data_IF_227519751626
#
_entry.id   IF_227519751626
#
_cell.length_a   1.000
_cell.length_b   1.000
_cell.length_c   1.000
_cell.angle_alpha   90.00
_cell.angle_beta   90.00
_cell.angle_gamma   90.00
#
_symmetry.space_group_name_H-M   'P 1'
#
loop_
_entity.id
_entity.type
_entity.pdbx_description
1 polymer ?
#
# COMPACT_ATOMS: atom_id res chain seq x y z
N UNK A 1 20.41 -35.76 -34.43
CA UNK A 1 19.90 -34.83 -33.78
C UNK A 1 18.49 -34.58 -33.60
N UNK A 2 17.50 -34.99 -32.60
CA UNK A 2 16.22 -34.11 -32.46
C UNK A 2 16.63 -33.73 -31.42
N UNK A 3 15.57 -32.28 -31.31
CA UNK A 3 14.85 -31.81 -30.32
C UNK A 3 14.87 -32.26 -29.35
N UNK A 4 14.52 -32.55 -28.22
CA UNK A 4 13.62 -32.68 -26.70
C UNK A 4 12.10 -32.07 -27.34
N UNK A 5 11.30 -32.81 -26.45
CA UNK A 5 10.22 -32.69 -26.93
C UNK A 5 9.72 -31.56 -25.80
N UNK A 6 8.96 -30.57 -25.86
CA UNK A 6 9.07 -29.32 -25.14
C UNK A 6 7.26 -29.31 -24.54
N UNK A 7 6.94 -29.74 -23.24
CA UNK A 7 5.92 -30.24 -22.40
C UNK A 7 4.87 -28.97 -22.33
N UNK A 8 3.78 -29.32 -22.74
CA UNK A 8 3.21 -28.27 -22.51
C UNK A 8 2.00 -29.36 -21.58
N UNK A 9 1.51 -28.22 -20.55
CA UNK A 9 0.50 -28.59 -19.10
C UNK A 9 -0.81 -27.17 -19.45
N UNK A 10 -2.11 -28.27 -19.58
CA UNK A 10 -2.59 -27.25 -19.03
C UNK A 10 -3.51 -26.24 -18.40
N UNK A 11 -3.12 -25.73 -18.58
CA UNK A 11 -4.06 -24.45 -17.62
C UNK A 11 -4.91 -23.33 -18.71
N UNK A 12 -6.01 -23.30 -18.23
CA UNK A 12 -6.88 -22.44 -19.03
C UNK A 12 -6.37 -21.47 -20.29
N UNK A 13 -7.25 -21.89 -21.46
CA UNK A 13 -7.35 -20.81 -22.73
C UNK A 13 -6.07 -20.51 -23.65
N UNK A 14 -4.34 -20.65 -23.15
CA UNK A 14 -3.45 -20.68 -23.93
C UNK A 14 -2.56 -21.84 -23.46
N UNK A 15 -2.11 -22.36 -24.45
CA UNK A 15 -1.17 -23.29 -23.87
C UNK A 15 0.09 -22.31 -23.95
N UNK A 16 1.24 -22.22 -23.12
CA UNK A 16 2.27 -21.65 -22.74
C UNK A 16 3.82 -22.59 -23.42
N UNK A 17 4.31 -22.34 -23.92
CA UNK A 17 5.54 -23.28 -23.99
C UNK A 17 6.62 -22.54 -23.25
N UNK A 18 7.09 -23.15 -22.59
CA UNK A 18 7.67 -23.30 -21.37
C UNK A 18 9.18 -22.37 -21.64
N UNK A 19 9.47 -22.02 -22.43
CA UNK A 19 10.80 -21.07 -23.20
C UNK A 19 10.73 -19.96 -23.22
N UNK A 20 9.46 -19.25 -23.36
CA UNK A 20 9.65 -17.62 -23.00
C UNK A 20 9.96 -17.03 -21.53
N UNK A 21 10.94 -16.26 -21.46
CA UNK A 21 11.38 -15.35 -20.71
C UNK A 21 9.77 -14.28 -19.83
N UNK A 22 9.55 -14.63 -19.11
CA UNK A 22 8.47 -13.68 -18.59
C UNK A 22 8.76 -12.02 -18.48
N UNK A 23 7.85 -11.52 -18.98
CA UNK A 23 7.79 -9.90 -19.52
C UNK A 23 8.80 -9.10 -19.16
N UNK A 24 9.25 -9.27 -17.30
CA UNK A 24 9.97 -8.88 -16.22
C UNK A 24 11.69 -8.89 -16.65
N UNK A 25 11.79 -10.50 -16.20
CA UNK A 25 13.03 -11.09 -16.27
C UNK A 25 13.69 -11.13 -17.99
N UNK A 26 12.63 -10.61 -18.68
CA UNK A 26 13.25 -10.07 -20.40
C UNK A 26 13.63 -8.44 -20.34
N UNK A 27 13.05 -7.75 -19.69
CA UNK A 27 13.35 -6.48 -19.81
C UNK A 27 14.75 -6.59 -19.18
N UNK A 28 15.15 -7.39 -18.07
CA UNK A 28 15.96 -7.02 -17.10
C UNK A 28 17.41 -7.12 -18.06
N UNK A 29 17.12 -8.75 -18.51
CA UNK A 29 18.25 -9.58 -19.48
C UNK A 29 18.38 -8.62 -20.54
N UNK A 30 17.50 -7.70 -21.16
CA UNK A 30 17.45 -7.28 -22.05
C UNK A 30 18.25 -5.64 -21.87
N UNK A 31 18.13 -5.22 -20.34
CA UNK A 31 19.33 -4.30 -19.71
C UNK A 31 20.48 -4.30 -19.65
N UNK A 32 20.66 -5.36 -19.32
CA UNK A 32 22.06 -6.03 -18.48
C UNK A 32 22.88 -6.26 -19.80
N UNK A 33 22.39 -6.85 -20.56
CA UNK A 33 23.24 -7.17 -22.07
C UNK A 33 23.66 -5.31 -22.70
N UNK A 34 22.49 -4.68 -22.80
CA UNK A 34 22.61 -3.49 -23.45
C UNK A 34 24.25 -2.44 -22.18
N UNK A 35 23.97 -2.73 -21.09
CA UNK A 35 25.06 -2.19 -19.97
C UNK A 35 26.28 -3.10 -19.79
N UNK A 36 26.55 -4.15 -20.93
CA UNK A 36 27.83 -5.03 -20.76
C UNK A 36 27.85 -5.51 -19.37
N UNK A 37 26.77 -6.00 -18.50
CA UNK A 37 27.03 -7.11 -17.46
C UNK A 37 26.65 -5.56 -16.19
N UNK A 38 26.84 -4.44 -16.38
CA UNK A 38 27.38 -3.54 -15.31
C UNK A 38 25.57 -3.50 -14.83
N UNK A 39 25.64 -3.81 -13.69
CA UNK A 39 24.27 -4.37 -12.83
C UNK A 39 23.52 -2.48 -12.23
N UNK A 40 24.47 -1.37 -11.88
CA UNK A 40 24.31 -0.19 -11.45
C UNK A 40 23.77 0.55 -12.28
N UNK A 41 24.64 0.34 -13.78
CA UNK A 41 23.84 1.20 -14.87
C UNK A 41 22.65 0.53 -15.50
N UNK A 42 22.37 -0.59 -15.33
CA UNK A 42 21.19 -1.27 -16.13
C UNK A 42 20.08 -1.15 -15.18
N UNK A 43 19.98 -1.26 -13.67
CA UNK A 43 18.93 -0.76 -12.72
C UNK A 43 18.89 0.85 -13.20
N UNK A 44 19.60 1.62 -13.15
CA UNK A 44 19.26 2.96 -13.40
C UNK A 44 18.94 3.26 -14.75
N UNK A 45 19.23 2.39 -15.71
CA UNK A 45 18.10 2.57 -17.30
C UNK A 45 16.71 2.14 -16.75
N UNK A 46 17.03 0.84 -16.16
CA UNK A 46 15.31 -0.15 -15.62
C UNK A 46 14.26 0.63 -15.11
N UNK A 47 14.86 1.47 -14.15
CA UNK A 47 14.08 2.58 -13.47
C UNK A 47 13.56 3.71 -13.48
N UNK A 48 14.57 4.20 -14.94
CA UNK A 48 13.76 5.32 -15.89
C UNK A 48 12.89 4.46 -17.08
N UNK A 49 12.87 3.39 -17.28
CA UNK A 49 11.70 2.62 -18.16
C UNK A 49 10.50 2.42 -17.13
N UNK A 50 10.81 2.47 -16.09
CA UNK A 50 9.67 1.41 -14.91
C UNK A 50 8.20 2.01 -15.42
N UNK A 51 7.61 3.40 -15.74
CA UNK A 51 6.33 3.51 -15.75
C UNK A 51 5.75 2.86 -17.11
N UNK A 52 6.78 3.39 -18.67
CA UNK A 52 6.37 2.52 -19.91
C UNK A 52 6.27 1.24 -19.24
N UNK A 53 7.18 0.37 -18.71
CA UNK A 53 6.76 -0.70 -18.68
C UNK A 53 6.03 -1.26 -17.48
N UNK A 54 5.70 -0.53 -16.81
CA UNK A 54 4.71 -0.86 -15.69
C UNK A 54 2.93 -0.93 -16.47
N UNK A 55 2.96 -0.04 -17.11
CA UNK A 55 1.73 0.37 -18.46
C UNK A 55 1.87 -1.06 -19.17
N UNK A 56 3.20 -1.25 -20.22
CA UNK A 56 2.94 -2.22 -21.13
C UNK A 56 2.72 -3.52 -20.06
N UNK A 57 3.07 -3.86 -19.25
CA UNK A 57 2.55 -4.51 -18.04
C UNK A 57 1.47 -5.05 -17.91
N UNK A 58 0.28 -3.86 -17.43
CA UNK A 58 -0.90 -3.56 -17.27
C UNK A 58 -1.74 -4.10 -18.43
N UNK A 59 -1.16 -3.56 -19.97
CA UNK A 59 -1.73 -4.14 -20.78
C UNK A 59 -2.34 -5.40 -21.63
N UNK A 60 -0.42 -5.87 -21.37
CA UNK A 60 -0.74 -7.35 -21.57
C UNK A 60 -1.65 -8.17 -20.72
N UNK A 61 -1.25 -8.03 -19.08
CA UNK A 61 -1.75 -8.91 -18.17
C UNK A 61 -3.57 -8.32 -18.05
N UNK A 62 -4.24 -7.53 -19.00
CA UNK A 62 -5.47 -7.04 -19.36
C UNK A 62 -5.64 -7.93 -20.68
N UNK A 63 -5.28 -7.91 -21.30
CA UNK A 63 -5.65 -8.72 -22.84
C UNK A 63 -7.00 -9.95 -22.48
N UNK A 64 -7.99 -9.64 -23.21
CA UNK A 64 -9.48 -10.33 -22.31
C UNK A 64 -10.05 -9.79 -20.96
N UNK A 65 -9.54 -9.04 -20.59
CA UNK A 65 -10.52 -8.09 -19.94
C UNK A 65 -11.64 -7.35 -20.32
N UNK A 66 -12.81 -7.51 -19.64
CA UNK A 66 -14.23 -7.21 -19.45
C UNK A 66 -14.51 -4.98 -19.40
N UNK A 67 -13.08 -4.73 -19.12
CA UNK A 67 -13.40 -3.39 -18.78
C UNK A 67 -12.60 -2.50 -19.66
N UNK A 68 -12.56 -1.20 -20.01
CA UNK A 68 -11.55 -0.52 -20.54
C UNK A 68 -11.31 0.58 -19.14
N UNK A 69 -10.03 0.71 -19.11
CA UNK A 69 -9.65 1.76 -17.87
C UNK A 69 -8.91 2.45 -18.52
N UNK A 70 -8.72 2.62 -19.57
CA UNK A 70 -7.48 4.17 -20.40
C UNK A 70 -8.92 4.82 -20.79
N UNK A 71 -10.37 4.74 -20.37
CA UNK A 71 -11.41 5.76 -20.53
C UNK A 71 -11.34 6.64 -19.42
N UNK A 72 -11.18 8.15 -19.45
CA UNK A 72 -11.37 8.98 -18.90
C UNK A 72 -12.42 9.92 -18.38
N UNK A 73 -12.86 9.12 -17.31
CA UNK A 73 -14.15 9.66 -17.17
C UNK A 73 -14.24 10.92 -16.43
N UNK A 74 -15.41 11.69 -16.32
CA UNK A 74 -15.30 12.95 -16.08
C UNK A 74 -15.05 13.02 -14.92
N UNK A 75 -14.19 13.46 -13.94
CA UNK A 75 -13.98 13.90 -12.42
C UNK A 75 -14.85 14.70 -11.76
N UNK A 76 -15.24 14.89 -10.43
CA UNK A 76 -15.93 15.10 -9.70
C UNK A 76 -15.05 16.43 -9.39
N UNK A 77 -15.00 17.96 -9.06
CA UNK A 77 -14.61 19.01 -8.47
C UNK A 77 -13.18 18.35 -7.76
N UNK A 78 -13.97 17.60 -6.66
CA UNK A 78 -13.34 17.26 -5.56
C UNK A 78 -12.16 16.68 -5.95
N UNK A 79 -11.66 16.08 -6.57
CA UNK A 79 -11.10 15.18 -7.35
C UNK A 79 -9.88 15.84 -8.11
N UNK A 80 -10.53 16.95 -8.23
CA UNK A 80 -9.46 18.25 -8.81
C UNK A 80 -8.56 18.67 -8.21
N UNK A 81 -7.36 19.26 -8.45
CA UNK A 81 -6.15 19.82 -7.68
C UNK A 81 -6.66 21.16 -7.83
N UNK A 82 -7.02 22.04 -6.55
CA UNK A 82 -7.51 23.30 -6.74
C UNK A 82 -6.03 24.87 -7.01
N UNK A 83 -4.89 24.20 -7.27
CA UNK A 83 -3.81 24.38 -7.55
C UNK A 83 -2.42 23.20 -7.33
N UNK A 84 -1.19 23.99 -7.94
CA UNK A 84 0.11 22.91 -8.28
C UNK A 84 0.29 22.60 -6.76
N UNK A 85 0.69 23.42 -6.00
CA UNK A 85 0.85 22.97 -4.05
C UNK A 85 -0.35 23.45 -3.32
N UNK A 86 -1.73 23.57 -3.77
CA UNK A 86 -2.52 22.65 -3.03
C UNK A 86 -3.06 21.53 -2.50
N UNK A 87 -3.37 21.90 -0.58
CA UNK A 87 -3.72 20.63 -0.45
C UNK A 87 -4.77 19.80 -1.28
N UNK A 88 -4.93 18.28 -1.40
CA UNK A 88 -6.11 17.65 -1.95
C UNK A 88 -7.15 17.94 -1.17
N UNK A 89 -8.40 17.58 -1.51
CA UNK A 89 -9.76 17.57 -0.86
C UNK A 89 -9.90 15.96 -0.46
N UNK A 90 -9.27 15.43 -1.00
CA UNK A 90 -9.43 14.03 -0.39
C UNK A 90 -8.26 13.78 1.11
N UNK A 91 -8.89 12.85 1.92
CA UNK A 91 -8.09 12.66 2.95
C UNK A 91 -7.58 10.80 2.84
N UNK A 92 -6.30 10.69 2.61
CA UNK A 92 -6.02 9.65 2.11
C UNK A 92 -6.01 8.92 3.54
N UNK A 93 -5.67 9.77 4.74
CA UNK A 93 -5.45 9.52 6.52
C UNK A 93 -3.99 8.55 6.38
N UNK A 94 -2.91 9.78 6.02
CA UNK A 94 -1.90 8.73 6.04
C UNK A 94 -1.62 9.23 7.49
N UNK A 95 -0.70 7.91 8.38
CA UNK A 95 -0.61 7.72 9.39
C UNK A 95 1.12 8.36 10.00
N UNK A 96 0.85 9.54 10.47
CA UNK A 96 1.83 10.43 11.44
C UNK A 96 1.46 9.99 12.98
N UNK A 97 1.45 9.28 13.72
CA UNK A 97 1.32 9.05 15.39
C UNK A 97 2.61 8.57 15.74
N UNK A 98 3.12 8.97 16.83
CA UNK A 98 3.90 8.57 18.13
C UNK A 98 2.82 8.38 19.50
N UNK A 99 2.97 7.15 20.22
CA UNK A 99 2.19 6.88 21.16
C UNK A 99 3.04 8.48 22.03
N UNK A 100 1.84 8.74 23.01
CA UNK A 100 1.85 10.00 23.51
C UNK A 100 3.01 9.79 25.12
N UNK A 101 2.72 8.56 25.76
CA UNK A 101 3.21 7.95 27.23
C UNK A 101 3.67 6.87 26.66
N UNK A 102 4.75 6.25 27.49
CA UNK A 102 5.21 4.86 27.54
C UNK A 102 5.29 4.65 29.26
N UNK A 103 4.96 3.63 29.51
CA UNK A 103 5.53 3.13 31.05
C UNK A 103 6.36 3.70 31.69
N UNK A 104 6.77 3.75 32.62
CA UNK A 104 8.34 4.00 33.44
C UNK A 104 9.11 2.81 33.21
N UNK A 105 10.54 3.13 32.63
CA UNK A 105 11.15 2.36 32.28
C UNK A 105 12.24 2.99 31.63
N UNK A 106 12.97 1.84 31.00
CA UNK A 106 13.97 2.11 29.56
C UNK A 106 13.75 0.59 28.54
N UNK A 107 13.28 1.44 27.92
CA UNK A 107 12.44 0.38 26.42
C UNK A 107 13.23 0.07 25.33
N UNK A 108 13.72 -0.87 25.18
CA UNK A 108 13.81 -1.32 23.42
C UNK A 108 12.96 -1.06 22.89
N UNK A 109 12.85 -0.36 21.49
CA UNK A 109 11.80 -0.23 20.30
C UNK A 109 12.96 -0.81 19.10
N UNK A 110 11.61 -1.61 18.77
CA UNK A 110 12.09 -2.13 17.22
C UNK A 110 11.09 -1.67 15.89
N UNK A 111 12.18 -0.55 15.13
CA UNK A 111 11.16 -0.27 14.04
C UNK A 111 11.22 -0.96 12.80
N UNK A 112 10.41 -1.56 12.46
CA UNK A 112 9.61 -2.70 11.17
C UNK A 112 9.12 -1.80 9.90
N UNK A 113 9.49 -2.78 9.12
CA UNK A 113 9.64 -1.81 7.93
C UNK A 113 8.73 -3.17 6.96
N UNK A 114 7.10 -2.60 6.80
CA UNK A 114 6.74 -3.51 6.01
C UNK A 114 6.48 -3.68 4.62
N UNK A 115 6.79 -4.71 4.51
CA UNK A 115 7.43 -4.94 2.88
C UNK A 115 6.24 -4.91 1.85
N UNK A 116 6.15 -4.25 0.37
CA UNK A 116 5.83 -4.07 -0.66
C UNK A 116 4.55 -3.46 -0.33
N UNK A 117 4.01 -2.54 0.83
CA UNK A 117 3.14 -1.91 0.61
C UNK A 117 2.09 -1.52 -0.36
N UNK A 118 2.73 -1.01 -0.99
CA UNK A 118 1.74 -0.39 -2.51
C UNK A 118 1.62 -1.57 -3.26
N UNK A 119 2.66 -2.66 -3.47
CA UNK A 119 2.16 -3.68 -4.33
C UNK A 119 0.94 -4.80 -3.30
N UNK A 120 0.73 -4.35 -2.56
CA UNK A 120 -0.33 -5.20 -0.97
C UNK A 120 -1.38 -4.34 -1.66
N UNK A 121 -1.10 -2.98 -1.41
CA UNK A 121 -2.63 -2.20 -1.40
C UNK A 121 -3.38 -2.22 -2.96
N UNK A 122 -2.66 -2.74 -4.27
CA UNK A 122 -3.06 -2.99 -5.80
C UNK A 122 -4.38 -3.87 -5.18
N UNK A 123 -4.68 -4.95 -4.24
CA UNK A 123 -5.82 -5.69 -4.25
C UNK A 123 -7.13 -4.86 -3.99
N UNK A 124 -6.66 -3.49 -3.08
CA UNK A 124 -7.90 -2.71 -2.79
C UNK A 124 -9.03 -2.51 -4.36
N UNK A 125 -10.44 -2.79 -3.38
CA UNK A 125 -10.98 -2.29 -4.57
C UNK A 125 -11.71 -0.64 -5.45
N UNK A 126 -11.65 -1.11 -6.61
CA UNK A 126 -11.31 0.14 -7.24
C UNK A 126 -12.66 0.45 -8.02
N UNK A 127 -12.89 1.57 -8.17
CA UNK A 127 -13.84 2.15 -9.59
C UNK A 127 -13.69 1.51 -11.09
N UNK A 128 -14.94 1.24 -11.56
CA UNK A 128 -14.75 0.60 -13.08
C UNK A 128 -14.94 1.94 -14.09
N UNK A 129 -15.95 2.67 -13.25
CA UNK A 129 -16.22 3.87 -14.63
C UNK A 129 -16.45 5.05 -13.90
N UNK A 130 -17.40 5.87 -14.23
CA UNK A 130 -17.84 7.07 -14.14
C UNK A 130 -18.10 6.95 -12.73
N UNK A 131 -17.79 7.74 -11.78
CA UNK A 131 -18.43 8.41 -10.44
C UNK A 131 -19.93 8.67 -10.62
N UNK A 132 -20.60 8.19 -9.89
CA UNK A 132 -22.02 8.94 -10.08
C UNK A 132 -21.89 9.03 -8.64
N UNK A 133 -22.65 10.70 -8.59
CA UNK A 133 -23.32 11.41 -7.12
C UNK A 133 -24.23 10.47 -6.31
N UNK A 134 -24.40 10.43 -5.62
CA UNK A 134 -25.40 9.88 -4.47
C UNK A 134 -25.01 10.64 -2.81
N UNK A 135 -26.54 10.98 -2.15
CA UNK A 135 -26.81 11.39 -0.63
C UNK A 135 -27.72 10.33 -0.27
N UNK A 136 -26.94 10.46 0.97
CA UNK A 136 -27.62 9.62 2.23
C UNK A 136 -26.76 8.59 2.88
N UNK A 137 -27.31 8.42 3.71
CA UNK A 137 -26.55 7.52 5.16
C UNK A 137 -26.01 5.83 4.70
N UNK A 138 -26.36 5.73 3.34
CA UNK A 138 -25.96 4.10 3.48
C UNK A 138 -25.16 4.03 2.51
N UNK A 139 -23.63 2.81 3.07
CA UNK A 139 -22.79 2.59 2.26
C UNK A 139 -22.81 1.03 1.47
N UNK A 140 -23.01 1.26 0.15
CA UNK A 140 -23.00 -0.21 -0.94
C UNK A 140 -21.73 -0.65 -1.20
N UNK A 141 -21.71 -1.51 -0.63
CA UNK A 141 -20.43 -2.40 -0.77
C UNK A 141 -20.26 -2.99 -2.21
N UNK A 142 -20.93 -3.16 -2.63
CA UNK A 142 -20.47 -3.23 -4.50
C UNK A 142 -19.99 -2.53 -5.33
N UNK A 143 -20.10 -0.88 -4.84
CA UNK A 143 -19.35 0.37 -5.57
C UNK A 143 -17.86 0.88 -4.43
N UNK A 144 -17.23 1.35 -4.82
CA UNK A 144 -16.09 2.35 -4.99
C UNK A 144 -16.37 3.48 -4.81
N UNK A 145 -15.03 4.36 -4.29
CA UNK A 145 -14.91 5.72 -4.63
C UNK A 145 -14.52 6.63 -3.54
N UNK A 146 -15.34 7.83 -3.62
CA UNK A 146 -14.85 9.15 -1.95
C UNK A 146 -16.29 9.00 -1.38
N UNK A 147 -16.30 9.44 -0.53
CA UNK A 147 -17.40 9.66 0.89
C UNK A 147 -17.10 10.44 1.24
N UNK A 148 -18.33 11.80 1.72
CA UNK A 148 -17.88 12.57 2.71
C UNK A 148 -18.51 11.86 3.80
N UNK A 149 -17.79 11.97 5.16
CA UNK A 149 -18.37 11.24 6.43
C UNK A 149 -18.18 12.53 7.40
N UNK A 150 -19.01 12.85 8.55
CA UNK A 150 -18.38 12.99 9.62
C UNK A 150 -17.78 11.81 10.23
N UNK A 151 -16.44 11.98 11.03
CA UNK A 151 -16.19 10.91 11.47
C UNK A 151 -16.38 10.20 12.90
N UNK A 152 -16.32 9.13 13.57
CA UNK A 152 -16.83 9.19 14.87
C UNK A 152 -15.71 9.63 15.64
N UNK A 153 -16.06 10.01 17.37
CA UNK A 153 -14.73 10.26 18.03
C UNK A 153 -13.99 8.86 18.14
N UNK A 154 -12.50 9.24 18.41
CA UNK A 154 -11.63 8.57 18.39
C UNK A 154 -11.25 8.50 20.06
N UNK A 155 -11.17 7.60 21.06
CA UNK A 155 -10.75 7.69 22.32
C UNK A 155 -10.04 7.07 22.56
N UNK A 156 -8.97 6.65 22.04
CA UNK A 156 -7.45 5.30 21.75
C UNK A 156 -6.51 5.87 21.57
N UNK A 157 -6.54 7.64 21.16
CA UNK A 157 -5.05 8.18 20.77
C UNK A 157 -3.84 7.94 21.64
N UNK A 158 -4.14 7.41 23.24
CA UNK A 158 -3.06 6.90 24.16
C UNK A 158 -2.68 5.82 23.67
N UNK A 159 -3.12 4.56 23.05
CA UNK A 159 -2.47 3.55 22.74
C UNK A 159 -2.05 2.95 21.30
N UNK A 160 -3.55 3.61 20.64
CA UNK A 160 -3.15 3.62 19.12
C UNK A 160 -3.84 4.55 18.12
N UNK A 161 -3.06 4.34 16.88
CA UNK A 161 -2.70 5.66 15.72
C UNK A 161 -4.67 5.36 15.52
N UNK A 162 -4.95 6.90 15.72
CA UNK A 162 -6.40 7.29 14.74
C UNK A 162 -6.35 6.87 13.50
N UNK A 163 -7.02 6.05 13.14
CA UNK A 163 -7.19 5.11 11.83
C UNK A 163 -7.77 6.26 10.45
N UNK A 164 -8.00 7.49 10.97
CA UNK A 164 -7.75 9.28 10.42
C UNK A 164 -5.93 9.57 10.20
N UNK A 165 -5.53 9.17 10.44
CA UNK A 165 -3.99 9.62 10.78
C UNK A 165 -4.33 10.89 11.33
N UNK A 166 -3.31 11.80 11.56
CA UNK A 166 -2.69 13.01 11.95
C UNK A 166 -4.27 13.96 11.11
N UNK A 167 -4.90 14.29 11.85
CA UNK A 167 -5.61 15.55 11.07
C UNK A 167 -6.15 16.13 12.51
N UNK A 168 -5.92 17.66 12.16
CA UNK A 168 -5.92 18.90 13.07
C UNK A 168 -7.36 19.35 13.38
N UNK A 169 -7.91 19.62 12.04
CA UNK A 169 -9.31 20.14 11.58
C UNK A 169 -10.30 19.04 12.01
N UNK A 170 -11.19 19.79 12.91
CA UNK A 170 -12.64 19.36 13.30
C UNK A 170 -13.71 18.90 12.15
N UNK A 171 -14.56 18.10 12.20
CA UNK A 171 -15.86 18.18 11.40
C UNK A 171 -15.90 17.52 10.21
N UNK A 172 -16.47 17.02 9.24
CA UNK A 172 -16.58 16.50 7.97
C UNK A 172 -15.69 16.44 7.05
N UNK A 173 -15.34 15.35 6.31
CA UNK A 173 -14.10 15.34 5.17
C UNK A 173 -14.74 14.32 4.52
N UNK A 174 -13.57 14.31 3.03
CA UNK A 174 -13.63 13.80 2.30
C UNK A 174 -12.84 12.42 2.34
N UNK A 175 -13.27 10.99 2.47
CA UNK A 175 -12.46 10.24 2.73
C UNK A 175 -12.70 9.18 1.79
N UNK A 176 -11.44 8.22 1.31
CA UNK A 176 -11.59 6.93 -0.23
C UNK A 176 -12.24 5.69 0.62
N UNK A 177 -12.72 4.96 0.16
CA UNK A 177 -13.30 3.27 -0.12
C UNK A 177 -12.58 2.65 1.07
N UNK A 178 -11.19 2.61 1.24
CA UNK A 178 -10.23 1.99 2.08
C UNK A 178 -10.84 2.31 3.36
N UNK A 179 -10.19 3.87 3.57
CA UNK A 179 -11.03 4.09 5.22
C UNK A 179 -12.34 4.30 5.44
N UNK A 180 -13.08 4.53 4.79
CA UNK A 180 -14.36 4.05 4.96
C UNK A 180 -15.30 2.97 5.70
N UNK A 181 -14.34 1.88 4.69
CA UNK A 181 -14.31 0.60 5.17
C UNK A 181 -13.60 0.18 6.42
N UNK A 182 -12.47 0.36 6.68
CA UNK A 182 -11.64 0.48 7.87
C UNK A 182 -12.16 1.01 9.08
N UNK A 183 -13.05 2.17 9.40
CA UNK A 183 -14.05 3.12 9.95
C UNK A 183 -15.01 2.03 10.15
N UNK A 184 -15.77 1.42 9.42
CA UNK A 184 -17.06 0.32 9.41
C UNK A 184 -16.36 -1.01 9.96
N UNK A 185 -15.46 -1.13 9.71
CA UNK A 185 -14.99 -2.26 10.33
C UNK A 185 -14.36 -2.23 11.66
N UNK A 186 -14.07 -1.04 12.38
CA UNK A 186 -13.45 -0.73 13.73
C UNK A 186 -15.22 -0.83 14.63
N UNK A 187 -16.01 0.38 13.79
CA UNK A 187 -17.13 0.24 14.72
C UNK A 187 -17.80 -0.89 14.70
N UNK A 188 -17.70 -2.09 13.93
CA UNK A 188 -18.44 -3.50 14.11
C UNK A 188 -18.46 -4.37 14.99
N UNK A 189 -19.03 -5.15 15.43
CA UNK A 189 -19.01 -6.03 16.79
C UNK A 189 -17.78 -6.58 17.22
N UNK A 190 -17.18 -7.04 16.15
CA UNK A 190 -15.63 -7.46 16.47
C UNK A 190 -14.69 -6.83 17.11
N UNK A 191 -14.94 -5.50 16.74
CA UNK A 191 -13.48 -4.34 17.33
C UNK A 191 -13.98 -3.51 18.19
N UNK A 192 -15.43 -3.00 17.68
CA UNK A 192 -16.00 -2.10 19.20
C UNK A 192 -15.20 -0.56 19.45
N UNK A 193 -14.44 0.00 18.86
CA UNK A 193 -13.36 1.05 19.22
C UNK A 193 -14.15 2.35 18.40
N UNK A 194 -15.24 2.63 17.92
CA UNK A 194 -15.23 3.82 17.52
C UNK A 194 -17.19 3.58 17.08
N UNK A 195 -18.03 4.94 17.15
CA UNK A 195 -19.06 4.46 16.41
C UNK A 195 -18.87 4.02 14.91
N UNK A 196 -19.79 3.83 14.23
CA UNK A 196 -20.11 4.01 13.07
C UNK A 196 -19.80 5.39 11.83
N UNK A 197 -19.15 5.71 10.77
CA UNK A 197 -18.94 6.85 10.43
C UNK A 197 -20.65 7.27 9.71
N UNK A 198 -20.73 8.93 9.76
CA UNK A 198 -22.02 8.96 9.27
C UNK A 198 -21.60 9.41 7.62
N UNK A 199 -22.24 8.98 6.98
CA UNK A 199 -22.11 9.51 5.54
C UNK A 199 -22.90 10.26 4.74
N UNK A 200 -22.59 11.15 4.37
CA UNK A 200 -24.00 12.24 3.98
C UNK A 200 -23.52 12.40 2.48
N UNK A 201 -22.89 11.95 1.47
CA UNK A 201 -22.16 12.19 -0.02
C UNK A 201 -21.34 11.17 0.07
N UNK A 202 -21.49 10.55 -1.66
CA UNK A 202 -20.79 9.71 -1.80
C UNK A 202 -20.44 10.47 -3.53
N UNK A 203 -19.28 9.85 -4.25
CA UNK A 203 -18.94 9.68 -5.46
C UNK A 203 -18.63 8.58 -5.55
N UNK A 204 -19.69 7.44 -6.02
CA UNK A 204 -18.71 5.88 -6.55
C UNK A 204 -19.38 5.33 -8.00
N UNK A 205 -18.84 4.16 -8.25
CA UNK A 205 -19.01 3.62 -9.35
C UNK A 205 -18.87 2.15 -8.90
N UNK A 206 -19.67 1.58 -9.82
CA UNK A 206 -19.08 -0.56 -9.53
C UNK A 206 -18.11 -0.80 -9.42
N UNK A 207 -17.49 -1.60 -8.52
CA UNK A 207 -16.24 -2.27 -8.04
C UNK A 207 -15.50 -3.92 -7.95
N UNK A 208 -14.50 -3.82 -8.06
CA UNK A 208 -13.68 -4.80 -8.28
C UNK A 208 -12.53 -5.14 -7.31
N UNK A 209 -12.17 -5.64 -6.91
CA UNK A 209 -10.53 -6.31 -6.57
C UNK A 209 -9.70 -6.76 -7.34
N UNK A 210 -10.39 -7.12 -8.26
CA UNK A 210 -9.58 -8.08 -9.47
C UNK A 210 -9.04 -7.46 -10.70
N UNK A 211 -9.06 -5.72 -10.30
CA UNK A 211 -8.96 -5.35 -11.89
C UNK A 211 -7.06 -5.17 -12.01
N UNK A 212 -6.82 -5.13 -11.22
CA UNK A 212 -5.04 -5.23 -10.98
C UNK A 212 -4.51 -6.64 -10.39
N UNK A 213 -5.30 -7.43 -10.20
CA UNK A 213 -4.82 -8.69 -9.75
C UNK A 213 -3.92 -9.13 -10.54
N UNK A 214 -4.00 -9.56 -11.59
CA UNK A 214 -3.36 -10.09 -12.66
C UNK A 214 -1.85 -9.51 -12.58
N UNK A 215 -2.14 -7.82 -12.97
CA UNK A 215 -0.92 -7.01 -12.80
C UNK A 215 0.16 -7.24 -11.48
N UNK A 216 -0.53 -6.98 -10.19
CA UNK A 216 -0.29 -7.45 -9.03
C UNK A 216 0.59 -8.90 -9.00
N UNK A 217 0.04 -9.60 -9.17
CA UNK A 217 0.71 -11.30 -9.17
C UNK A 217 1.54 -11.45 -10.15
N UNK A 218 2.01 -10.82 -11.43
CA UNK A 218 3.27 -10.53 -12.07
C UNK A 218 4.12 -10.22 -11.36
N UNK A 219 4.16 -8.87 -11.00
CA UNK A 219 4.90 -8.25 -9.91
C UNK A 219 5.42 -9.23 -8.63
N UNK A 220 4.64 -9.47 -8.21
CA UNK A 220 4.96 -10.29 -6.71
C UNK A 220 5.34 -11.68 -6.70
N UNK A 221 5.08 -12.01 -8.00
CA UNK A 221 6.05 -13.42 -8.51
C UNK A 221 7.56 -13.32 -8.91
N UNK A 222 7.43 -11.93 -9.74
CA UNK A 222 9.01 -11.55 -10.08
C UNK A 222 9.48 -10.97 -8.81
N UNK A 223 9.15 -10.45 -7.92
CA UNK A 223 10.08 -10.39 -6.65
C UNK A 223 10.34 -11.09 -6.08
N UNK A 224 8.83 -12.51 -5.86
CA UNK A 224 9.47 -13.50 -4.77
C UNK A 224 11.00 -14.59 -5.38
N UNK A 225 10.64 -14.05 -6.87
CA UNK A 225 11.76 -14.67 -7.42
C UNK A 225 13.18 -14.26 -7.12
N UNK A 226 12.97 -12.56 -7.03
CA UNK A 226 14.60 -11.77 -7.13
C UNK A 226 14.93 -12.01 -5.82
N UNK A 227 13.84 -11.98 -4.38
CA UNK A 227 14.57 -12.48 -3.58
C UNK A 227 14.77 -13.89 -3.32
N UNK A 228 14.41 -14.82 -3.84
CA UNK A 228 14.68 -16.16 -3.54
C UNK A 228 16.33 -16.46 -4.44
N UNK A 229 16.69 -15.86 -5.33
CA UNK A 229 17.78 -15.80 -6.61
C UNK A 229 18.57 -14.80 -6.25
N UNK A 230 18.68 -14.12 -5.01
CA UNK A 230 19.44 -12.72 -4.39
C UNK A 230 19.36 -11.35 -5.53
N UNK A 231 18.44 -11.65 -6.35
CA UNK A 231 18.84 -10.52 -7.96
C UNK A 231 18.32 -8.83 -7.53
N UNK A 232 18.97 -8.19 -7.53
CA UNK A 232 19.16 -7.16 -7.01
C UNK A 232 18.51 -6.31 -7.53
N UNK A 233 18.99 -6.41 -8.67
CA UNK A 233 18.46 -5.76 -10.62
C UNK A 233 17.05 -5.68 -10.73
N UNK A 234 17.11 -7.43 -10.48
CA UNK A 234 15.03 -7.57 -10.62
C UNK A 234 14.15 -6.89 -9.08
N UNK A 235 15.03 -6.57 -8.21
CA UNK A 235 13.81 -6.05 -7.20
C UNK A 235 13.76 -4.82 -7.01
N UNK A 236 14.67 -4.21 -7.34
CA UNK A 236 14.95 -2.31 -7.73
C UNK A 236 13.35 -1.66 -8.72
N UNK A 237 14.33 -2.82 -9.76
CA UNK A 237 13.38 -2.23 -11.03
C UNK A 237 11.96 -2.62 -11.12
N UNK A 238 11.12 -4.28 -10.10
CA UNK A 238 9.72 -3.87 -9.76
C UNK A 238 9.26 -3.14 -8.45
N UNK A 239 10.40 -2.67 -7.73
CA UNK A 239 10.04 -2.08 -6.64
C UNK A 239 10.00 -0.19 -7.42
N UNK A 240 10.66 0.02 -8.14
CA UNK A 240 10.31 0.92 -8.73
C UNK A 240 9.27 1.11 -9.82
N UNK A 241 8.85 -0.02 -10.32
CA UNK A 241 7.55 -0.37 -11.58
C UNK A 241 6.12 -0.44 -10.62
N UNK A 242 6.04 -0.42 -10.12
CA UNK A 242 5.09 -0.59 -9.03
C UNK A 242 4.48 0.89 -7.79
N UNK A 243 5.82 1.01 -7.10
CA UNK A 243 5.89 2.38 -6.85
C UNK A 243 5.35 3.66 -7.45
N UNK A 244 6.14 3.56 -8.94
CA UNK A 244 5.80 5.01 -9.80
C UNK A 244 4.49 4.64 -10.44
N UNK A 245 4.02 3.51 -10.60
CA UNK A 245 2.26 3.14 -11.27
C UNK A 245 1.50 4.14 -10.41
N UNK A 246 1.76 3.66 -8.93
CA UNK A 246 0.93 4.26 -7.78
C UNK A 246 1.02 6.38 -8.45
N UNK A 247 2.86 6.22 -8.05
CA UNK A 247 2.63 7.56 -7.65
C UNK A 247 2.02 8.78 -8.90
N UNK A 248 2.01 8.00 -10.46
CA UNK A 248 1.55 8.75 -11.78
C UNK A 248 0.19 8.86 -12.25
N UNK A 249 -0.40 7.49 -11.79
CA UNK A 249 -2.05 7.47 -12.22
C UNK A 249 -2.46 8.67 -12.01
N UNK A 250 -2.46 9.87 -11.14
CA UNK A 250 -3.50 10.65 -10.59
C UNK A 250 -2.90 12.18 -11.29
N UNK A 251 -1.98 12.42 -12.08
CA UNK A 251 -1.61 13.85 -12.62
C UNK A 251 -0.50 13.77 -13.50
N UNK A 252 0.47 12.31 -14.05
CA UNK A 252 1.44 12.81 -14.68
C UNK A 252 1.38 12.92 -15.89
N UNK A 253 2.21 14.30 -16.75
CA UNK A 253 1.98 14.36 -17.91
C UNK A 253 2.95 13.11 -18.69
N UNK A 254 3.84 12.13 -17.96
CA UNK A 254 4.40 11.08 -18.79
C UNK A 254 2.97 9.69 -18.90
N UNK A 255 2.00 9.62 -18.01
CA UNK A 255 1.39 8.91 -18.21
C UNK A 255 -0.31 9.52 -18.40
N UNK A 256 -0.16 9.65 -20.04
CA UNK A 256 -1.65 10.18 -20.58
C UNK A 256 -2.39 9.03 -20.85
N UNK A 257 -1.80 7.92 -20.81
CA UNK A 257 -3.26 6.80 -21.62
C UNK A 257 -3.79 6.71 -19.97
N UNK A 258 -3.39 6.70 -18.65
CA UNK A 258 -4.11 6.40 -17.46
C UNK A 258 -4.18 7.83 -16.36
N UNK A 259 -5.09 8.61 -16.28
CA UNK A 259 -5.88 9.17 -15.54
C UNK A 259 -6.71 8.57 -14.76
N UNK A 260 -6.39 8.54 -13.89
CA UNK A 260 -7.57 8.06 -12.20
C UNK A 260 -7.03 8.36 -11.05
N UNK A 261 -7.30 9.59 -10.57
CA UNK A 261 -6.54 9.75 -9.63
C UNK A 261 -7.56 9.49 -8.48
N UNK A 262 -8.89 9.09 -8.50
CA UNK A 262 -9.65 8.24 -7.30
C UNK A 262 -9.06 7.08 -7.01
N UNK A 263 -7.95 6.62 -8.49
CA UNK A 263 -7.63 4.86 -7.74
C UNK A 263 -6.49 5.58 -7.27
N UNK A 264 -5.68 6.26 -7.44
CA UNK A 264 -4.13 6.78 -6.54
C UNK A 264 -4.60 6.97 -5.56
N UNK A 265 -5.63 7.41 -4.96
CA UNK A 265 -6.25 8.40 -3.64
C UNK A 265 -6.52 6.84 -2.53
N UNK A 266 -7.57 5.87 -3.59
CA UNK A 266 -7.72 4.51 -2.93
C UNK A 266 -6.00 3.75 -2.90
N UNK A 267 -5.28 3.64 -3.75
CA UNK A 267 -4.22 2.83 -3.23
C UNK A 267 -3.99 2.81 -2.11
N UNK A 268 -3.14 4.66 -2.24
CA UNK A 268 -2.77 4.91 -1.05
C UNK A 268 -2.88 4.80 0.72
N UNK A 269 -4.47 5.34 0.57
CA UNK A 269 -5.11 4.94 1.36
C UNK A 269 -5.43 3.46 2.06
N UNK A 270 -5.61 2.46 0.93
CA UNK A 270 -5.72 1.02 1.12
C UNK A 270 -3.97 0.93 2.34
N UNK A 271 -3.04 1.23 1.36
CA UNK A 271 -1.55 1.26 2.44
C UNK A 271 -1.88 1.19 3.72
N UNK A 272 -2.48 2.59 3.97
CA UNK A 272 -2.54 3.23 4.96
C UNK A 272 -3.16 2.35 6.36
N UNK A 273 -4.88 1.91 6.14
CA UNK A 273 -5.39 0.93 6.53
C UNK A 273 -4.72 -0.46 6.55
N UNK A 274 -3.86 -1.19 5.60
CA UNK A 274 -3.01 -2.27 5.78
C UNK A 274 -1.87 -2.01 6.90
N UNK A 275 -1.20 -0.64 7.15
CA UNK A 275 -0.34 -0.44 7.91
C UNK A 275 -1.00 -0.12 9.26
N UNK A 276 -2.01 0.38 9.49
CA UNK A 276 -2.98 0.69 10.57
C UNK A 276 -3.30 -0.98 11.41
N UNK A 277 -3.79 -2.00 10.48
CA UNK A 277 -4.34 -3.16 10.88
C UNK A 277 -3.33 -4.03 11.71
N UNK A 278 -1.97 -3.40 10.87
CA UNK A 278 -0.89 -4.69 11.76
C UNK A 278 -0.62 -3.51 12.89
N UNK A 279 -0.52 -2.79 12.89
CA UNK A 279 -0.39 -1.99 13.98
C UNK A 279 -1.16 -2.28 15.04
N UNK A 280 -2.73 -3.21 14.96
CA UNK A 280 -3.63 -2.97 15.90
C UNK A 280 -3.46 -4.22 15.95
N UNK A 281 -3.05 -5.30 14.83
CA UNK A 281 -2.75 -6.31 15.06
C UNK A 281 -1.18 -7.10 16.36
N UNK A 282 -0.54 -5.60 16.12
CA UNK A 282 0.53 -5.98 17.04
C UNK A 282 0.23 -5.80 18.67
N UNK A 283 -0.70 -4.90 18.64
CA UNK A 283 -1.40 -4.28 20.00
C UNK A 283 -2.64 -5.34 20.83
N UNK A 284 -2.89 -5.94 20.06
CA UNK A 284 -3.80 -7.31 20.17
C UNK A 284 -2.96 -8.42 20.59
N UNK A 285 -1.85 -8.48 20.32
CA UNK A 285 -1.02 -9.77 20.54
C UNK A 285 -0.01 -9.05 21.20
N UNK A 286 0.05 -8.19 22.31
CA UNK A 286 0.39 -7.84 23.43
C UNK A 286 1.89 -6.77 23.10
N UNK A 287 1.82 -6.22 22.15
CA UNK A 287 3.25 -5.51 21.34
C UNK A 287 2.57 -4.28 21.98
N UNK A 288 3.17 -3.30 22.95
CA UNK A 288 3.54 -1.72 22.53
C UNK A 288 3.89 -1.27 21.37
N UNK A 289 2.26 -0.61 20.71
CA UNK A 289 2.89 -0.18 19.40
C UNK A 289 2.98 1.81 20.15
N UNK A 290 4.68 2.09 19.16
CA UNK A 290 5.32 3.50 19.65
C UNK A 290 4.91 4.54 18.70
N UNK A 291 4.50 3.64 17.44
CA UNK A 291 4.61 4.90 16.62
C UNK A 291 4.47 3.94 15.05
N UNK A 292 3.21 4.96 14.52
CA UNK A 292 3.10 4.24 13.14
C UNK A 292 2.91 5.61 12.28
N UNK A 293 3.69 5.27 11.32
CA UNK A 293 4.33 6.39 9.76
C UNK A 293 4.56 5.95 8.63
N UNK A 294 4.14 6.80 7.75
CA UNK A 294 4.40 6.81 6.60
C UNK A 294 3.38 5.80 5.56
N UNK A 295 4.00 4.70 5.33
CA UNK A 295 3.52 3.58 4.11
C UNK A 295 3.28 2.58 5.05
N UNK A 296 4.67 2.44 5.74
CA UNK A 296 4.82 0.83 5.49
C UNK A 296 6.05 0.78 6.89
N UNK A 297 5.81 1.87 8.16
CA UNK A 297 6.34 2.06 9.10
C UNK A 297 5.91 1.70 10.36
N UNK A 298 6.23 1.04 11.25
CA UNK A 298 5.82 0.72 11.95
C UNK A 298 6.82 0.02 13.69
N UNK A 299 6.48 0.55 14.97
CA UNK A 299 7.45 0.65 15.93
C UNK A 299 7.05 0.21 16.59
N UNK A 300 7.63 -0.79 17.51
CA UNK A 300 6.95 -1.71 18.68
C UNK A 300 7.79 -1.94 20.22
N UNK A 301 7.03 -1.76 20.84
CA UNK A 301 7.93 -2.77 22.12
C UNK A 301 7.81 -4.38 22.64
N UNK A 302 8.27 -5.15 22.48
CA UNK A 302 8.08 -6.14 22.94
C UNK A 302 8.69 -7.63 21.87
N UNK A 303 8.05 -8.51 22.04
CA UNK A 303 8.66 -9.95 21.41
C UNK A 303 7.90 -9.86 19.89
N UNK A 304 8.46 -9.58 18.32
CA UNK A 304 7.80 -8.89 17.42
C UNK A 304 7.39 -10.46 16.42
N UNK A 305 8.43 -11.22 16.83
CA UNK A 305 8.70 -12.28 15.88
C UNK A 305 7.18 -13.13 16.35
N UNK A 306 6.75 -13.29 17.43
CA UNK A 306 5.47 -13.78 17.90
C UNK A 306 4.12 -13.70 16.78
N UNK A 307 3.92 -12.25 16.49
CA UNK A 307 3.30 -11.43 15.73
C UNK A 307 3.81 -11.54 13.89
N UNK A 308 4.89 -11.07 13.53
CA UNK A 308 5.34 -11.22 12.37
C UNK A 308 6.17 -11.80 11.83
N UNK A 309 6.05 -12.80 10.60
CA UNK A 309 7.43 -13.49 10.31
C UNK A 309 8.27 -12.71 9.42
N UNK A 310 9.56 -12.96 10.45
CA UNK A 310 10.99 -12.14 9.70
C UNK A 310 11.05 -12.33 8.24
N UNK A 311 11.25 -11.74 7.30
CA UNK A 311 12.18 -11.87 5.89
C UNK A 311 11.29 -10.33 5.13
N UNK A 312 11.68 -10.71 4.08
CA UNK A 312 11.45 -9.78 2.91
C UNK A 312 10.03 -10.17 2.22
N UNK A 313 9.34 -11.22 1.72
CA UNK A 313 8.26 -11.62 1.08
C UNK A 313 6.88 -10.66 1.66
N UNK A 314 6.19 -10.40 0.78
CA UNK A 314 5.03 -9.14 0.70
C UNK A 314 4.58 -9.45 2.27
N UNK A 315 4.21 -10.41 2.72
CA UNK A 315 3.56 -10.92 3.66
C UNK A 315 4.22 -10.95 5.25
N UNK A 316 5.56 -10.77 4.93
CA UNK A 316 6.76 -10.68 6.14
C UNK A 316 7.23 -9.09 6.44
N UNK A 317 8.11 -8.84 7.80
CA UNK A 317 8.18 -7.76 7.67
C UNK A 317 10.13 -7.86 8.44
N UNK A 318 10.79 -7.00 8.20
CA UNK A 318 12.37 -6.70 8.51
C UNK A 318 12.22 -5.51 9.55
N UNK A 319 13.32 -5.61 9.67
CA UNK A 319 14.32 -4.91 11.00
C UNK A 319 14.88 -3.12 10.21
N UNK A 320 14.32 -2.23 10.64
CA UNK A 320 14.97 -1.22 9.78
C UNK A 320 15.76 -0.96 11.11
N UNK A 321 15.50 -0.38 12.39
CA UNK A 321 16.52 0.27 13.22
C UNK A 321 16.19 -0.55 14.63
N UNK A 322 16.94 -0.27 15.62
CA UNK A 322 16.84 -0.69 16.95
C UNK A 322 16.81 0.74 17.78
N UNK A 323 16.54 0.93 18.67
CA UNK A 323 16.63 2.40 19.31
C UNK A 323 16.02 2.13 21.24
N UNK A 324 16.53 2.56 21.87
CA UNK A 324 16.16 2.87 23.43
C UNK A 324 15.62 3.95 23.29
N UNK A 325 14.29 4.31 24.57
CA UNK A 325 13.39 5.75 24.36
C UNK A 325 13.39 4.85 26.17
N UNK A 326 13.04 6.06 26.85
CA UNK A 326 12.90 6.22 28.11
C UNK A 326 14.06 6.63 28.98
N UNK A 327 13.78 6.72 30.49
CA UNK A 327 14.67 7.67 31.50
C UNK A 327 14.78 6.33 32.41
N UNK A 328 16.48 6.73 32.79
CA UNK A 328 16.87 5.39 33.52
C UNK A 328 15.95 5.69 34.91
N UNK A 329 15.53 4.96 35.87
CA UNK A 329 15.37 5.46 36.70
C UNK A 329 16.08 5.88 37.90
N UNK A 330 15.59 6.46 39.04
CA UNK A 330 16.35 7.33 40.02
C UNK A 330 17.24 6.75 40.92
N UNK A 331 17.53 5.79 40.55
CA UNK A 331 18.00 4.60 41.72
C UNK A 331 19.60 4.05 41.39
N UNK A 332 20.13 4.47 40.19
CA UNK A 332 21.37 3.59 40.02
C UNK A 332 22.41 4.75 39.95
N UNK A 333 22.28 5.94 41.28
CA UNK A 333 23.06 6.98 41.41
C UNK A 333 23.40 6.79 42.87
N UNK A 334 22.92 5.73 43.42
CA UNK A 334 23.90 5.17 45.06
C UNK A 334 24.79 5.50 45.33
N UNK A 335 25.20 6.93 45.60
CA UNK A 335 26.80 7.11 46.31
C UNK A 335 27.55 5.80 46.97
N UNK A 336 28.80 5.75 45.74
CA UNK A 336 30.21 5.26 46.55
C UNK A 336 30.24 6.74 47.04
N UNK A 337 30.17 6.77 48.28
CA UNK A 337 31.13 7.89 49.01
C UNK A 337 31.06 7.62 50.32
N UNK A 338 31.97 6.85 51.04
CA UNK A 338 32.08 6.46 52.41
C UNK A 338 33.20 5.79 52.44
#
# INVERSE_FOLDING_TARGET
GGKPPVRVENAGRRAKTEDEPGFITAKVAAALAKCDGDMEAATAALIKQAIPDAMELLDRTRTGGRYDVVAHPALPEILHKQSAHGPDHIWEARPKWTRPHLPQGRWEVTALDINGAYLSALKTHLPLGQLEHSTGFAHDRRRAGVHLITPPAWDHDADLPNPLGARDEPGPLWVTEPTLRLLQRLSGPKYGLCEAPEIHESYTSGSTENLLEKFRTELKDARDRAIAEDDEVTLEYVKAMYSKFVSTMGASNYNRELYRPDWMHLIRSQAFANLWMKAFKAYENGLTVVRAMGTDELHVIGDWHHVFPEGRAVTEVKVKDTYTLGTAGADETGEHDA
#
